data_IF_245322201414
#
_entry.id   IF_245322201414
#
_cell.length_a   1.000
_cell.length_b   1.000
_cell.length_c   1.000
_cell.angle_alpha   90.00
_cell.angle_beta   90.00
_cell.angle_gamma   90.00
#
_symmetry.space_group_name_H-M   'P 1'
#
loop_
_entity.id
_entity.type
_entity.pdbx_description
1 polymer ?
#
# COMPACT_ATOMS: atom_id res chain seq x y z
N UNK A 1 -23.62 -49.30 25.15
CA UNK A 1 -23.93 -49.23 23.68
C UNK A 1 -23.24 -48.06 23.23
N UNK A 2 -22.11 -48.14 23.12
CA UNK A 2 -20.92 -46.92 22.59
C UNK A 2 -21.64 -45.29 22.12
N UNK A 3 -21.54 -44.54 22.44
CA UNK A 3 -21.82 -43.07 21.95
C UNK A 3 -20.41 -42.86 20.29
N UNK A 4 -21.10 -42.61 19.48
CA UNK A 4 -20.48 -42.11 18.51
C UNK A 4 -20.84 -40.33 18.67
N UNK A 5 -20.30 -39.57 19.52
CA UNK A 5 -20.28 -38.32 18.92
C UNK A 5 -19.74 -37.80 17.92
N UNK A 6 -20.09 -37.35 16.84
CA UNK A 6 -19.50 -36.89 15.46
C UNK A 6 -18.36 -35.88 16.45
N UNK A 7 -17.35 -36.39 15.76
CA UNK A 7 -16.36 -35.16 16.15
C UNK A 7 -16.23 -33.98 15.21
N UNK A 8 -16.61 -33.00 14.94
CA UNK A 8 -15.99 -31.72 14.93
C UNK A 8 -15.87 -31.87 13.09
N UNK A 9 -16.90 -30.77 12.86
CA UNK A 9 -16.78 -30.08 11.75
C UNK A 9 -16.19 -28.66 11.65
N UNK A 10 -14.99 -29.06 12.28
CA UNK A 10 -13.49 -27.81 12.05
C UNK A 10 -13.65 -27.36 10.82
N UNK A 11 -14.67 -26.28 10.48
CA UNK A 11 -14.97 -25.23 9.57
C UNK A 11 -13.47 -24.92 9.42
N UNK A 12 -12.25 -25.26 8.64
CA UNK A 12 -11.00 -24.78 7.94
C UNK A 12 -11.27 -23.06 8.03
N UNK A 13 -10.86 -22.66 9.16
CA UNK A 13 -11.06 -21.20 9.25
C UNK A 13 -10.10 -20.49 7.85
N UNK A 14 -10.63 -19.83 7.07
CA UNK A 14 -10.08 -19.34 5.76
C UNK A 14 -8.36 -18.48 5.88
N UNK A 15 -7.45 -18.86 5.21
CA UNK A 15 -6.27 -17.92 5.90
C UNK A 15 -6.82 -16.59 5.50
N UNK A 16 -5.74 -15.99 6.52
CA UNK A 16 -5.80 -14.19 6.20
C UNK A 16 -6.46 -13.70 5.53
N UNK A 17 -5.17 -14.06 4.66
CA UNK A 17 -5.16 -13.15 2.82
C UNK A 17 -6.93 -13.45 2.52
N UNK A 18 -7.45 -14.69 2.44
CA UNK A 18 -8.63 -15.12 1.93
C UNK A 18 -9.51 -14.34 2.45
N UNK A 19 -9.62 -13.74 3.65
CA UNK A 19 -10.82 -13.51 4.45
C UNK A 19 -10.58 -11.90 4.16
N UNK A 20 -9.10 -10.92 4.13
CA UNK A 20 -8.84 -10.11 4.00
C UNK A 20 -9.60 -9.80 2.22
N UNK A 21 -9.29 -10.63 1.16
CA UNK A 21 -9.95 -10.52 0.47
C UNK A 21 -11.51 -10.72 -0.16
N UNK A 22 -12.09 -11.53 0.66
CA UNK A 22 -13.65 -11.53 1.16
C UNK A 22 -14.20 -10.53 1.42
N UNK A 23 -13.67 -9.77 2.62
CA UNK A 23 -13.99 -8.59 3.79
C UNK A 23 -14.21 -7.11 2.45
N UNK A 24 -13.18 -7.34 1.89
CA UNK A 24 -13.00 -6.07 0.45
C UNK A 24 -13.51 -6.16 -0.66
N UNK A 25 -14.09 -7.21 -0.88
CA UNK A 25 -14.21 -7.69 -2.25
C UNK A 25 -15.24 -6.67 -3.25
N UNK A 26 -15.94 -6.36 -2.38
CA UNK A 26 -17.10 -5.26 -2.97
C UNK A 26 -16.37 -3.61 -2.95
N UNK A 27 -15.77 -3.20 -2.16
CA UNK A 27 -15.22 -2.08 -1.92
C UNK A 27 -13.98 -1.94 -3.34
N UNK A 28 -13.26 -3.45 -3.41
CA UNK A 28 -12.34 -3.18 -4.22
C UNK A 28 -13.24 -3.57 -5.96
N UNK A 29 -13.99 -4.36 -6.22
CA UNK A 29 -14.67 -3.81 -7.14
C UNK A 29 -15.07 -2.96 -7.97
N UNK A 30 -15.70 -2.11 -6.93
CA UNK A 30 -15.66 -0.62 -6.72
C UNK A 30 -14.96 0.41 -7.85
N UNK A 31 -13.77 0.43 -6.92
CA UNK A 31 -12.91 1.11 -7.15
C UNK A 31 -12.00 0.07 -8.07
N UNK A 32 -11.74 -0.41 -8.88
CA UNK A 32 -11.46 -1.45 -9.70
C UNK A 32 -12.07 -0.45 -10.79
N UNK A 33 -13.53 -0.66 -11.14
CA UNK A 33 -14.08 0.04 -12.10
C UNK A 33 -13.90 1.65 -12.38
N UNK A 34 -13.79 2.00 -11.22
CA UNK A 34 -13.60 3.43 -11.53
C UNK A 34 -11.96 3.72 -11.70
N UNK A 35 -11.15 3.37 -11.34
CA UNK A 35 -9.93 2.88 -11.76
C UNK A 35 -9.79 2.60 -13.08
N UNK A 36 -10.26 1.47 -14.04
CA UNK A 36 -9.87 1.37 -15.56
C UNK A 36 -11.18 2.36 -16.05
N UNK A 37 -11.74 3.22 -15.59
CA UNK A 37 -12.69 4.35 -16.71
C UNK A 37 -11.83 5.58 -16.40
N UNK A 38 -11.00 5.77 -15.03
CA UNK A 38 -10.11 6.90 -15.25
C UNK A 38 -8.75 6.69 -15.73
N UNK A 39 -8.24 5.54 -15.22
CA UNK A 39 -6.92 5.67 -16.05
C UNK A 39 -6.83 6.12 -17.65
N UNK A 40 -7.96 5.70 -18.53
CA UNK A 40 -7.64 6.11 -19.73
C UNK A 40 -7.37 7.28 -19.99
N UNK A 41 -7.87 8.20 -19.66
CA UNK A 41 -8.26 10.05 -19.39
C UNK A 41 -7.26 10.69 -18.64
N UNK A 42 -6.28 9.50 -18.48
CA UNK A 42 -4.62 10.23 -17.90
C UNK A 42 -3.53 10.14 -19.14
N UNK A 43 -4.50 9.31 -20.08
CA UNK A 43 -3.44 9.09 -21.80
C UNK A 43 -3.79 9.42 -22.94
N UNK A 44 -3.10 9.18 -23.92
CA UNK A 44 -3.64 9.50 -25.38
C UNK A 44 -4.81 8.89 -25.68
N UNK A 45 -5.51 9.23 -26.38
CA UNK A 45 -5.65 10.56 -26.52
C UNK A 45 -6.25 11.54 -26.04
N UNK A 46 -6.68 11.72 -24.81
CA UNK A 46 -7.18 12.30 -23.86
C UNK A 46 -6.52 13.53 -23.17
N UNK A 47 -4.98 13.05 -22.86
CA UNK A 47 -3.88 14.27 -22.97
C UNK A 47 -2.79 13.75 -23.67
N UNK A 48 -2.12 14.88 -24.03
CA UNK A 48 -1.07 14.66 -24.69
C UNK A 48 0.10 14.82 -23.83
N UNK A 49 0.18 15.08 -22.65
CA UNK A 49 1.23 14.86 -21.68
C UNK A 49 0.92 13.99 -20.21
N UNK A 50 1.90 13.63 -19.58
CA UNK A 50 1.69 12.86 -18.61
C UNK A 50 1.28 13.25 -17.16
N UNK A 51 0.94 15.11 -16.92
CA UNK A 51 0.37 15.55 -16.03
C UNK A 51 -0.64 15.06 -14.90
N UNK A 52 -1.37 14.60 -15.78
CA UNK A 52 -2.87 13.94 -15.32
C UNK A 52 -2.54 12.21 -14.40
N UNK A 53 -1.65 11.91 -15.18
CA UNK A 53 -0.72 10.66 -14.66
C UNK A 53 0.23 11.11 -13.38
N UNK A 54 1.10 11.96 -13.24
CA UNK A 54 2.01 12.53 -12.52
C UNK A 54 1.43 13.02 -11.15
N UNK A 55 -0.01 13.57 -11.17
CA UNK A 55 -1.02 14.45 -10.26
C UNK A 55 -1.46 12.68 -9.50
N UNK A 56 -2.09 11.84 -10.09
CA UNK A 56 -1.96 11.00 -9.50
C UNK A 56 -1.13 10.18 -8.75
N UNK A 57 0.18 9.95 -9.37
CA UNK A 57 1.31 9.57 -8.47
C UNK A 57 1.72 10.33 -7.68
N UNK A 58 1.34 11.34 -7.42
CA UNK A 58 1.63 12.45 -6.21
C UNK A 58 0.51 11.93 -4.92
N UNK A 59 -0.50 11.62 -5.28
CA UNK A 59 -1.60 11.07 -4.46
C UNK A 59 -1.51 10.05 -3.32
N UNK A 60 -1.14 8.74 -4.40
CA UNK A 60 -0.38 7.40 -4.23
C UNK A 60 0.49 7.29 -3.10
N UNK A 61 1.70 8.37 -3.81
CA UNK A 61 2.87 8.43 -3.15
C UNK A 61 3.32 8.12 -1.53
N UNK A 62 2.47 9.45 -0.89
CA UNK A 62 2.07 9.29 0.60
C UNK A 62 1.21 8.32 1.60
N UNK A 63 0.75 7.37 0.51
CA UNK A 63 -0.24 6.55 1.13
C UNK A 63 1.23 5.24 1.15
N UNK A 64 1.79 5.30 0.17
CA UNK A 64 3.06 3.87 0.59
C UNK A 64 4.10 4.88 1.83
N UNK A 65 4.48 5.96 1.45
CA UNK A 65 5.20 6.66 2.46
C UNK A 65 5.28 6.43 3.73
N UNK A 66 3.16 6.56 4.09
CA UNK A 66 2.93 6.43 5.33
C UNK A 66 3.16 5.46 5.88
N UNK A 67 2.64 4.04 5.04
CA UNK A 67 2.62 2.74 5.72
C UNK A 67 3.80 2.52 5.95
N UNK A 68 4.52 2.03 5.06
CA UNK A 68 5.81 1.49 4.76
C UNK A 68 6.98 3.03 5.78
N UNK A 69 7.23 4.17 6.15
CA UNK A 69 7.59 4.52 7.16
C UNK A 69 7.15 3.52 8.81
N UNK A 70 6.03 3.83 8.99
CA UNK A 70 5.04 3.25 9.75
C UNK A 70 6.10 1.57 9.87
N UNK A 71 6.13 0.94 9.00
CA UNK A 71 6.23 -0.34 9.62
C UNK A 71 8.03 -0.51 9.94
N UNK A 72 8.68 0.38 9.09
CA UNK A 72 9.88 0.52 9.23
C UNK A 72 10.87 0.77 11.17
N UNK A 73 9.46 1.84 11.37
CA UNK A 73 9.71 2.56 13.10
C UNK A 73 9.14 1.17 13.83
N UNK A 74 8.36 0.91 13.49
CA UNK A 74 8.10 -0.86 14.33
C UNK A 74 8.90 -1.67 14.33
N UNK A 75 9.75 -2.18 13.33
CA UNK A 75 10.67 -2.96 13.14
C UNK A 75 11.80 -2.29 14.08
N UNK A 76 12.26 -1.10 14.13
CA UNK A 76 13.35 -0.54 14.21
C UNK A 76 13.22 -0.08 15.95
N UNK A 77 11.92 0.26 16.76
CA UNK A 77 11.93 0.09 17.70
C UNK A 77 11.68 -0.81 18.91
N UNK A 78 11.63 -1.93 18.39
CA UNK A 78 11.48 -3.88 19.13
C UNK A 78 13.32 -4.01 18.93
N UNK A 79 14.08 -3.93 18.02
CA UNK A 79 15.49 -4.25 18.25
C UNK A 79 16.12 -3.04 19.38
N UNK A 80 15.43 -2.33 19.82
CA UNK A 80 16.01 -1.54 21.26
C UNK A 80 15.47 -2.00 22.64
N UNK A 81 14.54 -2.58 22.25
CA UNK A 81 13.96 -3.45 23.67
C UNK A 81 14.06 -4.43 23.70
N UNK A 82 15.82 -5.06 24.23
CA UNK A 82 15.50 -6.44 24.41
C UNK A 82 15.17 -7.19 25.63
N UNK A 83 14.71 -8.35 25.65
CA UNK A 83 13.40 -8.32 26.86
C UNK A 83 14.40 -9.86 27.73
N UNK A 84 14.70 -9.41 28.76
CA UNK A 84 15.12 -9.79 30.19
C UNK A 84 13.80 -10.87 29.79
N UNK A 85 14.18 -11.88 30.16
CA UNK A 85 13.40 -13.18 30.24
C UNK A 85 12.60 -13.57 31.65
N UNK A 86 11.41 -13.61 31.02
CA UNK A 86 10.50 -13.90 32.43
C UNK A 86 8.96 -13.33 32.13
N UNK A 87 8.00 -14.15 31.54
CA UNK A 87 7.18 -14.69 31.97
C UNK A 87 5.88 -15.15 30.70
N UNK A 88 5.38 -16.15 30.94
CA UNK A 88 4.65 -17.02 30.50
C UNK A 88 3.26 -16.77 30.36
N UNK A 89 2.31 -15.52 30.21
CA UNK A 89 0.94 -15.97 30.04
C UNK A 89 0.12 -14.64 28.92
N UNK A 90 -0.48 -15.31 28.22
CA UNK A 90 -0.96 -14.96 26.97
C UNK A 90 -1.70 -13.95 27.25
N UNK A 91 -1.24 -12.58 26.38
CA UNK A 91 -1.94 -11.99 25.06
C UNK A 91 -1.52 -12.46 23.52
N UNK A 92 -1.84 -11.56 22.76
CA UNK A 92 -0.87 -12.14 21.71
C UNK A 92 0.33 -11.40 21.40
N UNK A 93 1.09 -11.84 21.33
CA UNK A 93 2.14 -11.47 22.05
C UNK A 93 2.90 -10.30 21.29
N UNK A 94 3.57 -8.86 21.89
CA UNK A 94 3.53 -7.73 20.86
C UNK A 94 4.86 -8.69 20.13
N UNK A 95 5.59 -9.68 20.47
CA UNK A 95 6.89 -10.55 19.83
C UNK A 95 6.26 -11.20 18.94
N UNK A 96 5.16 -11.48 18.70
CA UNK A 96 4.54 -12.68 17.74
C UNK A 96 4.01 -11.33 16.51
N UNK A 97 3.54 -10.30 16.86
CA UNK A 97 3.20 -9.68 15.88
C UNK A 97 4.36 -8.90 15.29
N UNK A 98 5.49 -8.21 15.64
CA UNK A 98 6.78 -8.16 15.20
C UNK A 98 7.32 -9.31 14.73
N UNK A 99 7.55 -10.20 15.15
CA UNK A 99 8.11 -11.62 13.80
C UNK A 99 7.19 -11.49 12.53
N UNK A 100 5.93 -11.24 12.49
CA UNK A 100 5.22 -11.82 11.58
C UNK A 100 5.52 -10.41 10.82
N UNK A 101 5.50 -9.36 11.11
CA UNK A 101 6.02 -8.30 10.28
C UNK A 101 7.51 -8.04 9.80
N UNK A 102 8.22 -8.62 10.77
CA UNK A 102 9.55 -8.78 10.35
C UNK A 102 9.71 -9.67 8.86
N UNK A 103 9.15 -11.09 9.13
CA UNK A 103 8.96 -12.07 7.93
C UNK A 103 7.77 -11.55 6.82
N UNK A 104 7.36 -10.64 7.00
CA UNK A 104 7.28 -9.93 5.89
C UNK A 104 7.22 -8.85 4.90
N UNK A 105 8.09 -8.28 6.22
CA UNK A 105 8.60 -7.08 5.63
C UNK A 105 9.78 -7.42 3.94
N UNK A 106 9.60 -7.35 2.33
CA UNK A 106 10.22 -7.59 1.98
C UNK A 106 11.04 -5.83 1.25
N UNK A 107 12.07 -5.36 1.49
CA UNK A 107 12.72 -4.33 0.73
C UNK A 107 12.47 -4.31 -0.88
N UNK A 108 12.30 -5.27 -1.41
CA UNK A 108 12.46 -5.23 -2.94
C UNK A 108 10.82 -5.28 -3.03
N UNK A 109 9.68 -5.29 -2.49
CA UNK A 109 8.14 -5.00 -2.74
C UNK A 109 7.50 -3.69 -2.61
N UNK A 110 8.92 -3.01 -1.70
CA UNK A 110 8.92 -1.62 -0.82
C UNK A 110 8.42 -0.71 -2.17
N UNK A 111 7.38 0.68 -2.48
CA UNK A 111 7.04 1.01 -3.51
C UNK A 111 7.49 2.90 -3.33
N UNK A 112 7.29 3.34 -1.97
CA UNK A 112 7.61 4.66 -2.02
C UNK A 112 8.98 5.91 -2.91
N UNK A 113 10.14 4.61 -2.42
CA UNK A 113 11.19 5.33 -3.46
C UNK A 113 10.96 5.09 -4.90
N UNK A 114 10.31 4.18 -5.14
CA UNK A 114 9.98 4.22 -6.62
C UNK A 114 9.46 4.84 -7.23
N UNK A 115 8.14 5.06 -6.53
CA UNK A 115 7.27 6.43 -7.06
C UNK A 115 7.97 8.06 -6.96
N UNK A 116 8.91 8.13 -5.76
CA UNK A 116 9.30 9.29 -5.97
C UNK A 116 10.27 9.27 -7.25
N UNK A 117 10.57 8.29 -7.41
CA UNK A 117 11.81 8.33 -8.43
C UNK A 117 11.40 8.53 -9.92
N UNK A 118 9.78 7.67 -9.98
CA UNK A 118 8.85 8.26 -11.11
C UNK A 118 8.38 9.11 -11.10
N UNK A 119 8.19 10.08 -10.08
CA UNK A 119 7.42 11.29 -10.46
C UNK A 119 8.90 12.50 -10.90
N UNK A 120 10.27 12.32 -10.16
CA UNK A 120 10.84 12.96 -10.56
C UNK A 120 11.76 12.48 -11.97
N UNK A 121 11.68 11.74 -12.37
CA UNK A 121 11.62 11.09 -13.58
C UNK A 121 10.88 11.85 -15.11
N UNK A 122 9.42 11.55 -14.38
CA UNK A 122 8.30 12.29 -15.46
C UNK A 122 8.15 13.86 -15.18
N UNK A 123 8.78 14.26 -14.37
CA UNK A 123 8.71 15.65 -13.97
C UNK A 123 9.95 16.61 -14.13
N UNK A 124 11.05 16.00 -14.05
CA UNK A 124 12.19 16.66 -14.11
C UNK A 124 12.52 17.35 -12.80
N UNK A 125 11.96 17.69 -12.06
CA UNK A 125 12.00 17.95 -10.53
C UNK A 125 12.78 17.45 -9.25
N UNK A 126 13.62 18.76 -8.78
CA UNK A 126 14.31 18.36 -7.37
C UNK A 126 13.53 17.18 -6.78
N UNK A 127 14.44 16.37 -5.51
CA UNK A 127 13.88 16.05 -4.56
C UNK A 127 13.48 17.17 -3.55
N UNK A 128 13.30 17.98 -3.57
CA UNK A 128 13.18 19.38 -2.48
C UNK A 128 11.65 19.50 -3.18
N UNK A 129 11.67 20.21 -4.62
CA UNK A 129 10.46 20.12 -5.06
C UNK A 129 9.20 19.36 -4.92
N UNK A 130 9.86 17.81 -5.35
CA UNK A 130 8.67 15.90 -5.07
C UNK A 130 8.20 16.44 -3.73
N UNK A 131 9.05 16.39 -2.24
CA UNK A 131 9.12 16.77 -0.92
C UNK A 131 7.84 18.04 -1.02
N UNK A 132 8.39 19.15 -1.33
CA UNK A 132 7.29 20.20 -1.15
C UNK A 132 5.50 19.57 -1.70
N UNK A 133 5.65 19.04 -3.09
CA UNK A 133 4.33 18.99 -4.02
C UNK A 133 3.82 17.94 -3.02
N UNK A 134 4.94 16.83 -2.65
CA UNK A 134 3.84 15.67 -1.51
C UNK A 134 3.35 16.02 -0.04
N UNK A 135 3.89 16.79 0.48
CA UNK A 135 3.82 17.42 1.40
C UNK A 135 2.17 18.51 1.60
N UNK A 136 2.48 18.83 0.28
CA UNK A 136 1.53 20.60 -0.13
C UNK A 136 -0.04 19.30 -0.40
N UNK A 137 -0.03 18.18 -1.13
CA UNK A 137 -0.97 17.55 -1.28
C UNK A 137 -1.68 16.42 0.11
N UNK A 138 -0.29 16.80 0.77
CA UNK A 138 -0.82 15.58 2.63
C UNK A 138 -1.11 15.95 2.93
N UNK A 139 -1.28 17.51 3.39
CA UNK A 139 -2.20 18.45 4.48
C UNK A 139 -3.67 18.46 4.14
N UNK A 140 -4.20 18.58 3.25
CA UNK A 140 -5.88 18.62 3.04
C UNK A 140 -6.45 17.44 2.34
N UNK A 141 -7.71 17.69 3.05
CA UNK A 141 -8.69 17.18 1.48
C UNK A 141 -8.85 15.26 2.38
N UNK A 142 -9.70 14.66 1.33
CA UNK A 142 -9.51 13.29 1.90
C UNK A 142 -8.20 12.16 2.03
N UNK A 143 -7.28 12.89 1.41
CA UNK A 143 -5.88 12.17 1.18
C UNK A 143 -5.20 12.30 2.44
N UNK A 144 -5.28 13.89 3.13
CA UNK A 144 -4.79 14.09 4.62
C UNK A 144 -5.71 12.80 5.72
N UNK A 145 -7.04 13.30 5.52
CA UNK A 145 -7.96 12.16 6.45
C UNK A 145 -7.40 10.96 6.62
N UNK A 146 -7.24 10.37 5.41
CA UNK A 146 -6.69 9.01 4.98
C UNK A 146 -5.22 9.05 5.48
N UNK A 147 -4.51 9.97 5.35
CA UNK A 147 -2.93 9.60 6.00
C UNK A 147 -3.02 9.51 7.55
N UNK A 148 -4.08 10.42 8.09
CA UNK A 148 -4.18 10.76 9.27
C UNK A 148 -4.56 9.49 9.92
N UNK A 149 -5.72 8.71 9.49
CA UNK A 149 -6.25 7.44 9.55
C UNK A 149 -5.12 6.13 9.55
N UNK A 150 -4.23 6.26 8.64
CA UNK A 150 -3.33 5.43 8.65
C UNK A 150 -2.20 5.30 9.82
N UNK A 151 -1.91 6.47 10.21
CA UNK A 151 -0.92 6.63 11.53
C UNK A 151 -1.49 6.15 12.50
N UNK A 152 -3.43 6.64 12.98
CA UNK A 152 -3.57 6.21 13.86
C UNK A 152 -3.95 4.90 14.24
N UNK A 153 -4.27 4.26 12.99
CA UNK A 153 -4.91 2.76 12.60
C UNK A 153 -4.06 1.85 13.35
N UNK A 154 -2.45 2.02 12.72
CA UNK A 154 -1.26 1.39 12.83
C UNK A 154 -1.19 1.55 13.96
N UNK A 155 -0.57 3.08 14.84
CA UNK A 155 0.03 3.27 15.97
C UNK A 155 -1.05 2.71 17.20
N UNK A 156 -1.98 2.61 16.86
CA UNK A 156 -3.25 1.43 18.16
C UNK A 156 -3.25 0.61 17.55
N UNK A 157 -3.10 -0.16 16.68
CA UNK A 157 -3.69 -1.52 16.47
C UNK A 157 -2.40 -1.86 14.89
N UNK A 158 -1.12 -2.03 15.69
CA UNK A 158 -0.12 -2.86 14.37
C UNK A 158 -0.34 -4.03 13.59
N UNK A 159 -1.35 -4.73 13.96
CA UNK A 159 -1.39 -5.51 12.98
C UNK A 159 -2.43 -5.51 12.07
N UNK A 160 -2.80 -4.27 11.97
CA UNK A 160 -3.43 -3.78 10.95
C UNK A 160 -2.68 -3.29 9.61
N UNK A 161 -1.57 -3.35 10.02
CA UNK A 161 -0.34 -3.12 9.37
C UNK A 161 -0.68 -4.15 7.94
N UNK A 162 -0.48 -5.44 8.32
CA UNK A 162 -0.84 -6.62 7.47
C UNK A 162 -1.44 -6.51 6.53
N UNK A 163 -2.61 -5.75 6.78
CA UNK A 163 -3.65 -5.70 6.02
C UNK A 163 -3.84 -4.37 5.04
N UNK A 164 -3.02 -3.17 4.96
CA UNK A 164 -2.84 -2.56 4.51
C UNK A 164 -1.65 -3.49 3.77
N UNK A 165 -0.30 -3.65 3.86
CA UNK A 165 0.60 -4.12 3.17
C UNK A 165 -0.14 -5.32 2.32
N UNK A 166 -0.86 -6.07 2.36
CA UNK A 166 -1.61 -7.59 1.51
C UNK A 166 -2.39 -6.77 0.93
N UNK A 167 -3.23 -6.05 0.95
CA UNK A 167 -4.55 -4.78 0.16
C UNK A 167 -3.31 -4.16 -0.99
N UNK A 168 -2.59 -3.00 -0.25
CA UNK A 168 -1.80 -2.58 -1.47
C UNK A 168 -0.36 -3.04 -2.59
N UNK A 169 -0.05 -4.19 -1.62
CA UNK A 169 1.17 -5.01 -2.88
C UNK A 169 0.40 -5.89 -3.64
N UNK A 170 -0.64 -6.62 -3.03
CA UNK A 170 -1.77 -7.66 -3.50
C UNK A 170 -2.71 -6.90 -5.57
N UNK A 171 -2.81 -5.72 -4.78
CA UNK A 171 -3.15 -5.01 -5.93
C UNK A 171 -2.21 -4.89 -6.85
N UNK A 172 -1.07 -4.51 -7.01
CA UNK A 172 0.51 -4.22 -7.76
C UNK A 172 0.30 -6.01 -8.92
N UNK A 173 0.50 -7.08 -8.29
CA UNK A 173 0.64 -8.11 -8.67
C UNK A 173 -1.13 -8.99 -9.12
N UNK A 174 -2.01 -8.48 -8.94
CA UNK A 174 -3.43 -9.10 -9.31
C UNK A 174 -3.84 -8.09 -10.67
N UNK A 175 -3.63 -6.67 -10.98
CA UNK A 175 -4.27 -5.54 -11.47
C UNK A 175 -3.05 -4.96 -12.36
N UNK A 176 -1.45 -5.08 -11.92
CA UNK A 176 -0.58 -4.24 -12.17
C UNK A 176 -0.19 -4.45 -13.76
N UNK A 177 -0.70 -5.53 -14.31
CA UNK A 177 -0.01 -6.15 -15.53
C UNK A 177 -0.96 -5.55 -16.50
N UNK A 178 -2.35 -5.49 -16.17
CA UNK A 178 -3.26 -4.48 -17.27
C UNK A 178 -3.00 -2.74 -16.76
N UNK A 179 -2.71 -2.34 -15.87
CA UNK A 179 -1.94 -1.19 -15.58
C UNK A 179 -1.34 -0.81 -15.98
N UNK A 180 -0.22 -1.58 -16.47
CA UNK A 180 1.06 -1.47 -16.71
C UNK A 180 1.23 -1.59 -18.57
N UNK A 181 -0.12 -2.45 -19.27
CA UNK A 181 0.06 -2.93 -20.39
C UNK A 181 -0.69 -1.23 -21.23
N UNK A 182 -1.45 -0.38 -20.16
CA UNK A 182 -2.37 0.49 -20.73
C UNK A 182 -1.63 1.59 -20.65
N UNK A 183 -0.55 1.76 -19.51
CA UNK A 183 0.45 2.77 -19.40
C UNK A 183 1.19 2.75 -20.53
N UNK A 184 2.09 1.37 -20.89
CA UNK A 184 3.15 1.45 -22.13
C UNK A 184 2.25 1.38 -23.43
N UNK A 185 1.05 1.57 -23.67
CA UNK A 185 0.44 1.64 -24.81
C UNK A 185 0.48 3.33 -25.65
N UNK A 186 0.51 4.22 -24.46
CA UNK A 186 1.08 5.33 -24.08
C UNK A 186 2.03 6.16 -25.34
N UNK A 187 2.99 5.04 -25.29
CA UNK A 187 4.33 5.20 -25.99
C UNK A 187 5.33 6.12 -25.42
N UNK A 188 6.35 5.87 -25.75
CA UNK A 188 7.80 6.99 -25.45
C UNK A 188 7.63 8.20 -25.64
N UNK A 189 6.69 8.77 -26.55
CA UNK A 189 6.87 10.17 -26.83
C UNK A 189 5.67 10.86 -25.78
N UNK A 190 5.16 10.36 -25.56
CA UNK A 190 4.19 10.81 -23.90
C UNK A 190 5.09 11.28 -23.00
N UNK A 191 5.78 10.26 -22.67
CA UNK A 191 6.46 10.05 -21.13
C UNK A 191 7.64 11.02 -20.95
N UNK A 192 7.94 10.94 -22.85
CA UNK A 192 9.22 12.34 -22.85
C UNK A 192 8.95 13.37 -23.44
N UNK A 193 7.55 13.69 -23.70
CA UNK A 193 7.03 14.69 -24.22
C UNK A 193 7.85 16.24 -23.50
N UNK A 194 9.08 16.62 -23.86
CA UNK A 194 9.62 17.59 -22.95
C UNK A 194 9.06 18.89 -23.50
N UNK A 195 9.16 19.30 -22.30
CA UNK A 195 8.76 21.05 -21.78
C UNK A 195 8.03 21.86 -20.87
N UNK A 196 8.07 21.15 -19.90
CA UNK A 196 6.48 21.59 -19.28
C UNK A 196 6.87 21.51 -17.39
N UNK A 197 7.88 22.36 -16.97
CA UNK A 197 8.12 22.54 -15.82
C UNK A 197 9.03 23.26 -15.81
#
# INVERSE_FOLDING_TARGET
>A
METLDNPSSLQKQPYLGDSINIATRSVHAKLNKSILAYLPLALPPQTHNPSLYVSGLLHIAPVYLAFESLWQDLLDSHEQTQPSAEDDEHPPNPERVHSILRALHLPGLMRAESLLSDIRALTGWTDAVVDHEINAVSQTGPLADFLTHIHHTINNHPPTLIAYAWILYMALFSGGRFIRATLESAGPAFWHAAGWW
#
